data_IF_045486193484
#
_entry.id   IF_045486193484
#
_cell.length_a   1.000
_cell.length_b   1.000
_cell.length_c   1.000
_cell.angle_alpha   90.00
_cell.angle_beta   90.00
_cell.angle_gamma   90.00
#
_symmetry.space_group_name_H-M   'P 1'
#
loop_
_entity.id
_entity.type
_entity.pdbx_description
1 polymer ?
#
# COMPACT_ATOMS: atom_id res chain seq x y z
N UNK A 1 1.28 5.29 -17.22
CA UNK A 1 2.09 4.33 -16.03
C UNK A 1 1.17 3.19 -15.78
N UNK A 2 1.48 2.04 -14.62
CA UNK A 2 0.61 1.33 -14.26
C UNK A 2 1.20 0.74 -13.18
N UNK A 3 0.06 0.60 -11.95
CA UNK A 3 0.38 -0.13 -10.50
C UNK A 3 -0.61 -1.15 -10.82
N UNK A 4 0.07 -2.31 -10.01
CA UNK A 4 -1.08 -3.08 -9.57
C UNK A 4 -0.93 -3.83 -8.25
N UNK A 5 -2.00 -4.26 -7.39
CA UNK A 5 -1.86 -5.27 -6.42
C UNK A 5 -2.81 -6.43 -6.67
N UNK A 6 -2.53 -7.51 -5.98
CA UNK A 6 -3.54 -8.65 -5.70
C UNK A 6 -4.36 -8.67 -4.93
N UNK A 7 -5.86 -8.33 -4.82
CA UNK A 7 -6.60 -8.81 -3.81
C UNK A 7 -7.55 -10.31 -3.29
N UNK A 8 -6.44 -11.49 -4.06
CA UNK A 8 -6.71 -12.26 -4.10
C UNK A 8 -6.44 -13.24 -2.61
N UNK A 9 -8.02 -13.88 -2.07
CA UNK A 9 -8.12 -14.59 -1.03
C UNK A 9 -8.40 -13.10 0.26
N UNK A 10 -8.76 -12.33 -0.42
CA UNK A 10 -9.24 -11.30 0.73
C UNK A 10 -10.64 -11.60 1.23
N UNK A 11 -11.00 -10.88 2.48
CA UNK A 11 -12.05 -10.68 3.28
C UNK A 11 -13.16 -9.63 2.36
N UNK A 12 -14.34 -10.37 2.40
CA UNK A 12 -15.72 -9.45 1.34
C UNK A 12 -15.27 -7.95 1.68
N UNK A 13 -15.30 -7.68 3.58
CA UNK A 13 -15.48 -6.14 3.82
C UNK A 13 -13.94 -5.71 2.98
N UNK A 14 -12.90 -6.28 2.96
CA UNK A 14 -11.42 -5.47 2.22
C UNK A 14 -12.01 -5.14 0.91
N UNK A 15 -12.58 -6.33 0.27
CA UNK A 15 -13.05 -5.94 -1.00
C UNK A 15 -13.62 -4.80 -1.57
N UNK A 16 -14.64 -4.75 -0.68
CA UNK A 16 -15.70 -3.31 -0.59
C UNK A 16 -14.82 -2.58 -0.28
N UNK A 17 -13.71 -2.14 0.88
CA UNK A 17 -12.95 -1.00 1.24
C UNK A 17 -11.93 -0.60 -0.10
N UNK A 18 -11.63 -1.60 -0.76
CA UNK A 18 -11.09 -1.69 -1.85
C UNK A 18 -11.39 -1.19 -3.00
N UNK A 19 -12.77 -1.58 -3.64
CA UNK A 19 -13.85 -0.81 -4.71
C UNK A 19 -14.05 0.62 -4.11
N UNK A 20 -14.55 1.13 -2.92
CA UNK A 20 -14.83 2.33 -2.57
C UNK A 20 -13.53 3.28 -2.24
N UNK A 21 -12.71 2.85 -2.19
CA UNK A 21 -11.12 3.35 -1.93
C UNK A 21 -10.78 3.72 -3.72
N UNK A 22 -10.89 2.55 -4.50
CA UNK A 22 -10.31 2.95 -6.29
C UNK A 22 -11.74 3.77 -6.67
N UNK A 23 -12.82 3.72 -6.55
CA UNK A 23 -13.67 4.52 -7.21
C UNK A 23 -13.60 6.20 -6.88
N UNK A 24 -13.07 6.43 -5.50
CA UNK A 24 -12.44 7.60 -5.30
C UNK A 24 -10.84 8.11 -6.19
N UNK A 25 -10.21 7.18 -6.32
CA UNK A 25 -9.18 7.47 -7.35
C UNK A 25 -9.78 7.82 -8.91
N UNK A 26 -10.47 7.26 -9.57
CA UNK A 26 -10.96 6.85 -10.58
C UNK A 26 -11.21 8.41 -11.44
N UNK A 27 -10.76 8.74 -12.80
CA UNK A 27 -11.13 10.03 -13.13
C UNK A 27 -10.56 10.88 -12.51
N UNK A 28 -9.86 10.99 -11.71
CA UNK A 28 -8.83 12.06 -11.23
C UNK A 28 -8.12 12.64 -11.93
N UNK A 29 -8.03 14.17 -12.33
CA UNK A 29 -7.27 14.87 -12.92
C UNK A 29 -5.99 15.50 -11.72
N UNK A 30 -4.89 15.71 -12.39
CA UNK A 30 -3.97 15.89 -11.84
C UNK A 30 -3.07 16.93 -12.60
N UNK A 31 -3.04 18.33 -12.32
CA UNK A 31 -2.77 19.46 -13.19
C UNK A 31 -1.18 19.92 -13.07
N UNK A 32 -0.18 20.25 -14.21
CA UNK A 32 0.66 20.00 -14.05
C UNK A 32 1.74 21.00 -12.74
N UNK A 33 2.06 20.70 -11.86
CA UNK A 33 2.91 21.07 -11.10
C UNK A 33 2.55 20.68 -9.58
N UNK A 34 1.24 20.22 -9.88
CA UNK A 34 0.45 19.73 -8.78
C UNK A 34 0.87 18.80 -7.65
N UNK A 35 0.68 18.86 -6.13
CA UNK A 35 1.28 18.28 -5.64
C UNK A 35 -0.43 16.96 -4.95
N UNK A 36 -0.19 15.62 -5.72
CA UNK A 36 -1.30 15.24 -5.30
C UNK A 36 -1.10 14.33 -3.72
N UNK A 37 -2.67 14.54 -3.07
CA UNK A 37 -2.16 13.86 -1.74
C UNK A 37 -3.41 12.65 -1.67
N UNK A 38 -3.12 11.55 -1.41
CA UNK A 38 -4.02 10.18 -1.32
C UNK A 38 -5.23 10.56 -0.22
N UNK A 39 -4.70 10.94 1.00
CA UNK A 39 -5.87 11.38 2.11
C UNK A 39 -6.55 12.65 1.45
N UNK A 40 -6.23 13.43 1.02
CA UNK A 40 -7.07 14.02 0.34
C UNK A 40 -8.19 14.00 -0.38
N UNK A 41 -7.82 13.15 -1.57
CA UNK A 41 -8.39 12.28 -2.60
C UNK A 41 -9.53 11.66 -2.38
N UNK A 42 -8.91 11.06 -0.87
CA UNK A 42 -9.88 9.92 -0.62
C UNK A 42 -11.08 10.21 0.19
N UNK A 43 -10.66 11.27 0.62
CA UNK A 43 -11.47 11.97 1.97
C UNK A 43 -12.07 11.00 2.89
N UNK A 44 -13.13 11.48 3.79
CA UNK A 44 -13.77 10.37 4.44
C UNK A 44 -14.01 8.93 4.15
N UNK A 45 -13.77 8.36 5.56
CA UNK A 45 -13.64 6.76 5.53
C UNK A 45 -15.03 6.47 6.28
N UNK A 46 -15.99 6.10 5.80
CA UNK A 46 -17.16 6.06 6.70
C UNK A 46 -18.13 5.18 5.67
N UNK A 47 -19.23 5.12 6.51
CA UNK A 47 -20.27 4.23 5.57
C UNK A 47 -21.57 5.38 4.22
N UNK A 48 -21.15 6.64 4.94
CA UNK A 48 -21.87 7.72 3.23
C UNK A 48 -20.76 7.36 2.37
N UNK A 49 -19.67 7.33 2.52
CA UNK A 49 -18.55 7.32 1.51
C UNK A 49 -18.24 5.73 0.89
N UNK A 50 -18.86 5.02 1.27
CA UNK A 50 -19.17 3.42 0.61
C UNK A 50 -18.48 2.54 1.48
N UNK A 51 -17.71 2.80 2.60
CA UNK A 51 -16.71 2.18 3.58
C UNK A 51 -17.66 1.32 4.53
N UNK A 52 -16.74 0.08 5.03
CA UNK A 52 -17.76 -0.63 5.98
C UNK A 52 -16.28 -1.00 6.72
N UNK A 53 -16.95 -1.07 8.21
CA UNK A 53 -15.64 -1.73 9.09
C UNK A 53 -14.92 -2.91 8.35
N UNK A 54 -13.77 -2.98 9.25
CA UNK A 54 -13.02 -4.18 8.84
C UNK A 54 -11.91 -4.41 9.80
N UNK A 55 -11.13 -5.17 9.85
CA UNK A 55 -9.70 -5.46 11.01
C UNK A 55 -8.32 -4.78 9.79
N UNK A 56 -8.45 -3.84 10.76
CA UNK A 56 -7.27 -3.32 10.50
C UNK A 56 -6.28 -3.38 11.57
N UNK A 57 -5.32 -2.83 10.96
CA UNK A 57 -3.68 -3.07 11.82
C UNK A 57 -3.62 -1.34 12.28
N UNK A 58 -3.58 -1.03 13.35
CA UNK A 58 -3.33 0.32 14.05
C UNK A 58 -2.39 0.35 15.10
N UNK A 59 -0.99 0.74 14.86
CA UNK A 59 0.16 0.28 16.25
C UNK A 59 0.28 -0.98 16.15
N UNK A 60 0.19 -1.55 16.96
CA UNK A 60 0.29 -3.08 17.18
C UNK A 60 -1.03 -3.98 17.58
N UNK A 61 -1.77 -3.36 17.11
CA UNK A 61 -2.98 -4.26 17.30
C UNK A 61 -3.97 -4.24 15.77
N UNK A 62 -4.65 -5.47 15.74
CA UNK A 62 -5.69 -5.65 14.85
C UNK A 62 -6.96 -5.24 15.92
N UNK A 63 -7.82 -4.49 15.20
CA UNK A 63 -8.80 -3.57 15.44
C UNK A 63 -9.60 -3.69 14.34
N UNK A 64 -11.46 -3.63 14.92
CA UNK A 64 -12.26 -2.78 14.06
C UNK A 64 -12.15 -1.62 13.54
N UNK A 65 -12.17 -1.39 12.03
CA UNK A 65 -11.76 -0.21 11.80
C UNK A 65 -12.21 0.71 10.70
N UNK A 66 -12.93 1.45 10.13
CA UNK A 66 -13.42 1.74 8.78
C UNK A 66 -12.26 1.59 7.79
N UNK A 67 -12.37 1.01 6.40
CA UNK A 67 -11.77 1.08 5.50
C UNK A 67 -10.48 0.22 5.41
N UNK A 68 -10.55 -0.54 6.46
CA UNK A 68 -9.77 -1.93 6.39
C UNK A 68 -9.45 -2.47 4.92
N UNK A 69 -8.32 -2.37 4.49
CA UNK A 69 -8.13 -2.42 3.01
C UNK A 69 -7.88 -1.63 2.06
N UNK A 70 -8.11 -0.23 2.61
CA UNK A 70 -7.50 0.98 1.90
C UNK A 70 -6.32 1.29 1.53
N UNK A 71 -4.80 1.12 2.23
CA UNK A 71 -3.45 0.65 1.83
C UNK A 71 -3.12 -0.26 0.69
N UNK A 72 -3.89 -0.33 0.41
CA UNK A 72 -4.06 -1.98 -1.24
C UNK A 72 -4.10 -0.52 -1.99
N UNK A 73 -5.18 -0.04 -1.73
CA UNK A 73 -5.34 1.47 -2.88
C UNK A 73 -4.15 2.48 -3.08
N UNK A 74 -3.68 3.08 -2.23
CA UNK A 74 -2.94 3.79 -1.73
C UNK A 74 -1.19 2.94 -2.41
N UNK A 75 -1.14 1.73 -2.43
CA UNK A 75 0.27 0.63 -2.72
C UNK A 75 -0.33 0.60 -4.52
N UNK A 76 -1.45 0.47 -4.72
CA UNK A 76 -1.15 0.54 -5.84
C UNK A 76 -1.39 1.71 -6.92
N UNK A 77 -1.67 2.94 -6.42
CA UNK A 77 -1.45 4.66 -6.51
C UNK A 77 0.29 4.75 -6.49
N UNK A 78 0.83 4.26 -5.38
CA UNK A 78 2.16 4.75 -5.09
C UNK A 78 2.66 4.43 -6.44
N UNK A 79 2.68 2.94 -6.67
CA UNK A 79 3.22 2.05 -7.85
C UNK A 79 3.06 2.44 -9.25
N UNK A 80 1.68 3.24 -9.26
CA UNK A 80 1.99 3.52 -10.86
C UNK A 80 2.87 5.38 -10.60
N UNK A 81 2.77 6.13 -9.54
CA UNK A 81 3.43 7.01 -9.94
C UNK A 81 5.19 6.87 -9.76
N UNK A 82 5.20 5.81 -8.89
CA UNK A 82 6.61 5.38 -8.85
C UNK A 82 7.28 4.43 -10.47
N UNK A 83 6.26 4.24 -11.00
CA UNK A 83 6.80 3.92 -12.32
C UNK A 83 6.32 5.13 -13.50
N UNK A 84 5.67 5.76 -13.37
CA UNK A 84 5.74 7.12 -14.22
C UNK A 84 7.54 7.88 -13.52
N UNK A 85 7.89 7.86 -12.60
CA UNK A 85 9.00 7.97 -12.70
C UNK A 85 8.94 9.61 -11.82
N UNK A 86 7.70 9.72 -11.33
CA UNK A 86 6.57 10.95 -10.62
C UNK A 86 7.55 11.48 -9.30
N UNK A 87 8.35 13.06 -8.92
CA UNK A 87 8.49 12.94 -7.50
C UNK A 87 7.56 12.31 -6.40
N UNK A 88 8.12 12.11 -5.45
CA UNK A 88 7.23 11.26 -4.35
C UNK A 88 7.72 12.37 -3.20
N UNK A 89 7.06 12.85 -2.17
CA UNK A 89 7.07 13.70 -1.56
C UNK A 89 6.53 12.90 -0.65
N UNK A 90 6.07 12.38 -0.29
CA UNK A 90 5.56 11.04 1.42
C UNK A 90 5.39 9.82 0.77
N UNK A 91 5.70 9.36 1.23
CA UNK A 91 5.25 7.67 1.06
C UNK A 91 6.01 6.88 2.60
N UNK A 92 4.90 6.34 3.19
CA UNK A 92 5.23 5.66 4.50
C UNK A 92 4.97 3.95 4.01
N UNK A 93 5.85 3.08 4.68
CA UNK A 93 5.89 1.36 4.42
C UNK A 93 4.83 1.11 5.57
N UNK A 94 4.82 0.02 5.13
CA UNK A 94 3.93 -0.33 6.32
C UNK A 94 4.85 -1.08 7.65
N UNK A 95 4.50 -0.94 8.53
CA UNK A 95 5.34 -1.32 9.93
C UNK A 95 6.06 -2.98 9.75
N UNK A 96 5.24 -3.82 9.68
CA UNK A 96 5.49 -5.09 9.06
C UNK A 96 5.45 -5.56 7.73
N UNK A 97 6.10 -7.26 7.70
CA UNK A 97 5.91 -7.50 6.21
C UNK A 97 4.49 -7.92 5.72
N UNK A 98 4.03 -7.97 4.62
CA UNK A 98 2.63 -7.94 3.82
C UNK A 98 2.90 -8.86 2.95
N UNK A 99 2.78 -10.40 2.58
CA UNK A 99 2.92 -11.28 1.82
C UNK A 99 1.94 -10.46 0.52
N UNK A 100 1.06 -10.50 0.55
CA UNK A 100 0.42 -10.12 -0.57
C UNK A 100 0.72 -8.72 -1.10
N UNK A 101 1.66 -8.12 -0.96
CA UNK A 101 2.42 -7.23 -1.78
C UNK A 101 3.52 -7.42 -2.85
N UNK A 102 3.58 -8.25 -2.12
CA UNK A 102 5.01 -8.93 -3.39
C UNK A 102 4.68 -9.27 -4.96
N UNK A 103 3.45 -9.95 -5.33
CA UNK A 103 2.98 -9.52 -6.37
C UNK A 103 2.48 -8.21 -6.83
N UNK A 104 3.49 -8.09 -8.29
CA UNK A 104 3.35 -7.12 -8.99
C UNK A 104 4.16 -5.70 -7.92
N UNK A 105 5.01 -6.11 -6.97
CA UNK A 105 5.70 -5.21 -6.20
C UNK A 105 6.56 -4.23 -7.12
N UNK A 106 7.25 -4.97 -8.05
CA UNK A 106 8.38 -4.83 -8.88
C UNK A 106 7.84 -4.23 -10.09
N UNK A 107 6.83 -4.34 -10.28
CA UNK A 107 6.38 -3.94 -11.75
C UNK A 107 4.89 -4.59 -12.30
N UNK A 108 4.32 -4.02 -13.49
CA UNK A 108 3.11 -4.75 -13.78
C UNK A 108 3.16 -6.65 -13.52
N UNK A 109 4.75 -7.15 -14.25
CA UNK A 109 5.04 -8.39 -14.21
C UNK A 109 5.84 -8.71 -13.36
N UNK A 110 6.64 -8.16 -12.66
CA UNK A 110 7.74 -8.38 -11.77
C UNK A 110 7.07 -8.23 -9.79
N UNK A 111 7.46 -9.70 -9.33
CA UNK A 111 7.02 -9.70 -8.34
C UNK A 111 8.30 -9.44 -7.22
N UNK A 112 7.86 -8.89 -5.75
CA UNK A 112 8.78 -8.39 -4.94
C UNK A 112 8.57 -7.29 -3.87
N UNK A 113 9.29 -7.44 -2.81
CA UNK A 113 9.34 -7.06 -1.76
C UNK A 113 9.73 -5.08 -2.14
N UNK A 114 9.13 -4.15 -0.77
CA UNK A 114 9.45 -2.74 -0.43
C UNK A 114 8.62 -1.90 -1.23
N UNK A 115 7.77 -1.98 -2.33
CA UNK A 115 6.97 -1.29 -2.82
C UNK A 115 5.66 -1.07 -2.63
N UNK A 116 4.93 -1.33 -0.81
CA UNK A 116 4.27 -0.63 -0.39
C UNK A 116 3.78 0.85 -0.05
N UNK A 117 2.90 1.53 -0.02
CA UNK A 117 2.71 2.55 0.76
C UNK A 117 1.69 2.50 1.79
N UNK A 118 1.62 2.49 2.64
CA UNK A 118 0.79 2.73 4.08
C UNK A 118 0.01 4.24 4.19
N UNK A 119 -1.11 4.37 4.40
CA UNK A 119 -2.01 5.43 5.33
C UNK A 119 -2.81 5.31 5.93
N UNK A 120 -2.21 6.49 6.76
CA UNK A 120 -3.26 6.81 8.13
C UNK A 120 -3.85 8.21 8.20
N UNK A 121 -4.84 8.09 7.78
CA UNK A 121 -5.70 9.99 7.77
C UNK A 121 -5.16 10.43 8.58
N UNK A 122 -4.54 11.89 8.79
CA UNK A 122 -3.98 12.88 9.45
C UNK A 122 -2.60 12.58 10.06
N UNK A 123 -2.07 11.56 9.78
CA UNK A 123 -0.56 11.11 10.16
C UNK A 123 -0.31 10.51 8.91
N UNK A 124 0.11 10.02 8.30
CA UNK A 124 0.38 9.39 7.28
C UNK A 124 0.06 9.62 5.87
N UNK A 125 0.60 10.18 4.66
CA UNK A 125 -0.13 10.15 3.37
C UNK A 125 0.26 9.67 2.31
N UNK A 126 0.18 9.16 0.91
CA UNK A 126 1.33 9.31 0.07
C UNK A 126 0.81 10.73 -0.79
N UNK A 127 2.14 11.23 -1.43
CA UNK A 127 1.82 12.16 -1.81
C UNK A 127 2.87 12.25 -3.28
N UNK A 128 2.76 12.87 -4.49
CA UNK A 128 3.75 12.80 -5.74
C UNK A 128 2.87 14.30 -5.78
N UNK A 129 4.27 14.45 -6.81
CA UNK A 129 3.97 15.57 -8.01
C UNK A 129 3.98 15.50 -9.11
N UNK A 130 3.03 15.79 -10.04
CA UNK A 130 3.17 15.76 -11.16
C UNK A 130 3.96 17.19 -12.08
N UNK A 131 5.55 16.53 -12.35
CA UNK A 131 6.20 17.44 -13.10
C UNK A 131 6.48 16.76 -14.27
N UNK A 132 5.49 16.56 -14.67
CA UNK A 132 5.17 16.29 -16.07
C UNK A 132 5.13 17.57 -17.34
N UNK A 133 4.72 18.66 -16.96
CA UNK A 133 4.29 19.95 -17.42
C UNK A 133 2.70 19.80 -18.01
N UNK A 134 2.04 18.82 -17.92
CA UNK A 134 1.08 18.49 -18.64
C UNK A 134 -0.02 17.75 -17.36
N UNK A 135 -1.39 17.90 -17.79
CA UNK A 135 -2.34 17.35 -17.46
C UNK A 135 -2.31 16.03 -16.88
N UNK A 136 -2.55 15.12 -15.77
CA UNK A 136 -2.29 13.72 -15.46
C UNK A 136 -3.87 13.35 -15.46
N UNK A 137 -4.41 12.26 -15.86
CA UNK A 137 -5.79 11.18 -15.65
C UNK A 137 -5.41 10.19 -14.95
N UNK A 138 -5.87 9.89 -13.44
CA UNK A 138 -5.81 8.70 -12.91
C UNK A 138 -6.95 7.76 -12.96
N UNK A 139 -6.83 6.57 -13.73
CA UNK A 139 -8.12 5.72 -13.66
C UNK A 139 -7.37 4.53 -12.74
N UNK A 140 -8.81 3.91 -12.24
CA UNK A 140 -8.28 2.73 -11.99
C UNK A 140 -9.45 1.38 -12.35
N UNK A 141 -9.35 0.47 -12.26
CA UNK A 141 -10.10 -0.56 -12.68
C UNK A 141 -9.78 -1.86 -11.70
N UNK A 142 -10.56 -2.93 -11.92
CA UNK A 142 -10.85 -4.20 -11.01
C UNK A 142 -11.18 -5.33 -11.92
N UNK A 143 -10.31 -5.67 -12.02
CA UNK A 143 -10.09 -7.46 -12.47
C UNK A 143 -10.75 -8.15 -11.43
N UNK A 144 -12.36 -8.48 -11.53
CA UNK A 144 -12.65 -9.23 -10.86
C UNK A 144 -12.42 -10.73 -10.54
N UNK A 145 -12.13 -11.39 -11.96
CA UNK A 145 -11.46 -12.74 -12.29
C UNK A 145 -10.33 -12.62 -11.22
N UNK A 146 -9.10 -12.19 -12.02
CA UNK A 146 -7.80 -12.28 -11.27
C UNK A 146 -7.84 -12.11 -10.21
N UNK A 147 -8.46 -11.45 -9.51
CA UNK A 147 -8.67 -10.61 -8.15
C UNK A 147 -7.45 -9.18 -7.90
N UNK A 148 -7.68 -8.62 -8.87
CA UNK A 148 -6.55 -7.27 -9.12
C UNK A 148 -6.96 -6.14 -8.99
N UNK A 149 -6.44 -4.42 -8.72
CA UNK A 149 -6.38 -3.15 -8.49
C UNK A 149 -5.37 -3.28 -9.69
N UNK A 150 -5.92 -2.07 -10.86
CA UNK A 150 -5.01 -1.71 -11.46
C UNK A 150 -5.33 -0.18 -11.68
N UNK A 151 -4.14 0.69 -10.71
CA UNK A 151 -3.90 2.13 -11.42
C UNK A 151 -3.19 2.52 -12.58
N UNK A 152 -3.85 3.24 -13.76
CA UNK A 152 -3.23 3.94 -14.55
C UNK A 152 -3.18 5.12 -14.59
N UNK A 153 -1.94 5.47 -14.83
CA UNK A 153 -1.99 7.36 -15.24
C UNK A 153 -1.39 7.65 -16.84
N UNK A 154 -2.64 8.24 -17.34
CA UNK A 154 -2.83 8.98 -18.91
C UNK A 154 -2.08 10.36 -19.14
N UNK A 155 -1.38 10.70 -19.32
CA UNK A 155 -1.30 12.26 -20.32
C UNK A 155 -0.04 11.70 -20.96
N UNK A 156 0.41 13.18 -21.67
CA UNK A 156 1.60 14.04 -22.13
C UNK A 156 2.59 12.63 -21.69
N UNK A 157 3.37 11.58 -22.52
CA UNK A 157 4.69 10.86 -22.13
C UNK A 157 5.60 11.73 -21.78
N UNK A 158 6.33 11.53 -20.69
CA UNK A 158 7.54 12.17 -21.01
C UNK A 158 8.42 11.48 -20.92
N UNK A 159 9.61 12.44 -21.87
CA UNK A 159 10.57 11.04 -22.46
C UNK A 159 11.69 10.74 -21.30
N UNK A 160 11.28 10.37 -20.18
CA UNK A 160 12.10 9.44 -19.09
C UNK A 160 12.03 7.99 -19.37
N UNK A 161 13.11 7.41 -18.71
CA UNK A 161 12.92 6.59 -18.43
C UNK A 161 13.33 6.08 -17.14
N UNK A 162 12.55 4.93 -16.53
CA UNK A 162 12.80 4.60 -15.29
C UNK A 162 13.24 2.96 -14.80
N UNK A 163 13.99 2.71 -14.39
CA UNK A 163 14.72 1.28 -14.04
C UNK A 163 14.92 1.64 -12.16
N UNK A 164 14.99 -0.08 -11.55
CA UNK A 164 15.69 -0.12 -10.64
C UNK A 164 16.94 -0.75 -10.07
N UNK A 165 17.41 -0.85 -9.29
CA UNK A 165 18.38 -1.64 -8.51
C UNK A 165 17.89 -1.76 -7.36
N UNK A 166 18.25 -3.35 -6.96
CA UNK A 166 17.32 -3.80 -6.24
C UNK A 166 16.42 -4.96 -6.28
N UNK A 167 15.70 -5.54 -5.11
CA UNK A 167 15.96 -4.92 -3.57
C UNK A 167 17.07 -5.17 -3.18
N UNK A 168 17.51 -4.83 -2.61
CA UNK A 168 18.80 -5.14 -1.22
C UNK A 168 18.42 -5.28 -0.05
N UNK A 169 18.22 -6.70 0.23
CA UNK A 169 17.94 -7.16 1.68
C UNK A 169 18.41 -7.63 2.82
N UNK A 170 18.29 -6.71 4.16
CA UNK A 170 19.28 -6.61 4.82
C UNK A 170 18.97 -6.75 6.25
N UNK A 171 19.56 -6.89 7.68
CA UNK A 171 18.93 -7.01 8.90
C UNK A 171 17.82 -7.94 9.02
N UNK A 172 18.02 -8.88 8.12
CA UNK A 172 16.93 -9.46 8.48
C UNK A 172 16.92 -10.55 10.41
N UNK A 173 15.85 -10.06 11.30
CA UNK A 173 15.08 -10.85 12.13
C UNK A 173 14.46 -11.55 11.98
N UNK A 174 14.56 -13.25 12.83
CA UNK A 174 13.46 -13.43 12.98
C UNK A 174 12.04 -13.41 13.94
N UNK A 175 11.20 -14.12 13.25
CA UNK A 175 9.79 -13.69 13.76
C UNK A 175 10.13 -14.02 15.27
N UNK A 176 9.11 -13.70 16.33
CA UNK A 176 9.36 -13.60 17.62
C UNK A 176 8.99 -15.14 17.71
N UNK A 177 9.03 -15.93 18.74
CA UNK A 177 8.60 -17.61 19.06
C UNK A 177 7.66 -17.36 19.72
N UNK A 178 7.38 -16.60 20.82
CA UNK A 178 6.49 -16.34 21.57
C UNK A 178 5.31 -15.53 20.64
N UNK A 179 3.87 -16.11 21.40
CA UNK A 179 2.95 -15.62 20.79
C UNK A 179 2.09 -14.70 21.81
N UNK A 180 1.65 -13.76 21.30
CA UNK A 180 1.06 -12.71 22.15
C UNK A 180 -0.52 -13.20 22.16
N UNK A 181 -1.18 -12.70 23.50
CA UNK A 181 -2.06 -13.20 23.88
C UNK A 181 -3.14 -11.87 24.36
N UNK A 182 -4.18 -12.16 23.67
CA UNK A 182 -4.98 -10.54 23.63
C UNK A 182 -6.29 -11.02 24.83
N UNK A 183 -6.67 -10.16 25.74
CA UNK A 183 -7.65 -10.99 26.68
C UNK A 183 -9.16 -9.93 26.17
N UNK A 184 -9.79 -10.84 25.91
CA UNK A 184 -11.37 -10.21 25.83
C UNK A 184 -12.46 -10.13 26.45
N UNK A 185 -12.76 -9.97 27.34
CA UNK A 185 -13.86 -10.44 28.36
C UNK A 185 -15.04 -9.96 28.08
N UNK A 186 -15.46 -9.61 26.51
CA UNK A 186 -17.04 -9.64 25.71
C UNK A 186 -16.63 -11.28 25.39
N UNK A 187 -16.23 -12.03 24.52
CA UNK A 187 -15.77 -13.42 24.33
C UNK A 187 -15.79 -14.17 25.16
N UNK A 188 -16.82 -15.47 25.02
CA UNK A 188 -16.37 -16.13 26.66
C UNK A 188 -15.47 -17.84 26.70
N UNK A 189 -14.55 -17.68 27.84
CA UNK A 189 -13.65 -18.36 27.88
C UNK A 189 -13.00 -19.41 27.50
N UNK A 190 -13.91 -20.29 26.34
CA UNK A 190 -13.65 -20.98 25.14
C UNK A 190 -13.03 -20.76 23.67
N UNK A 191 -13.16 -19.53 24.12
CA UNK A 191 -12.84 -18.98 22.63
C UNK A 191 -11.96 -18.28 22.26
N UNK A 192 -10.48 -19.03 21.16
CA UNK A 192 -9.14 -18.37 21.22
C UNK A 192 -9.15 -18.02 19.21
N UNK A 193 -9.25 -17.14 19.13
CA UNK A 193 -9.03 -16.90 17.64
C UNK A 193 -7.77 -16.49 17.31
N UNK A 194 -7.25 -16.51 15.89
CA UNK A 194 -5.53 -16.02 15.83
C UNK A 194 -5.96 -15.15 14.83
N UNK A 195 -5.45 -13.91 15.06
CA UNK A 195 -5.67 -13.08 14.83
C UNK A 195 -4.54 -11.51 13.78
N UNK A 196 -3.06 -12.48 13.81
CA UNK A 196 -2.00 -12.06 13.49
C UNK A 196 -0.78 -13.52 12.99
N UNK A 197 -0.17 -13.87 11.86
CA UNK A 197 0.99 -14.38 11.66
C UNK A 197 1.83 -14.14 11.87
N UNK A 198 2.97 -14.67 12.59
CA UNK A 198 4.12 -14.21 12.92
C UNK A 198 5.14 -14.12 11.69
N UNK A 199 6.24 -12.97 11.42
CA UNK A 199 6.73 -12.74 10.52
C UNK A 199 7.77 -12.22 10.73
N UNK A 200 8.93 -12.51 9.96
CA UNK A 200 9.82 -11.82 10.38
C UNK A 200 10.18 -10.64 9.91
N UNK A 201 11.31 -9.45 10.56
CA UNK A 201 11.79 -8.45 10.11
C UNK A 201 12.50 -8.75 9.40
N UNK A 202 12.61 -7.25 8.69
CA UNK A 202 14.29 -7.34 7.44
C UNK A 202 14.15 -5.51 7.06
N UNK A 203 15.47 -5.14 6.44
CA UNK A 203 15.21 -3.64 6.02
C UNK A 203 15.53 -4.42 4.89
N UNK A 204 14.64 -3.37 3.44
CA UNK A 204 14.57 -3.32 2.12
C UNK A 204 14.91 -1.94 1.71
N UNK A 205 16.20 -1.96 0.15
CA UNK A 205 16.40 -0.80 -0.47
C UNK A 205 16.48 -1.20 -1.78
N UNK A 206 15.30 0.17 -1.97
CA UNK A 206 15.21 -0.03 -3.65
C UNK A 206 16.02 1.66 -4.09
N UNK A 207 16.42 1.33 -4.78
CA UNK A 207 17.15 2.46 -5.77
C UNK A 207 16.14 2.60 -6.80
N UNK A 208 15.14 3.74 -7.08
CA UNK A 208 14.71 4.19 -8.31
C UNK A 208 16.10 5.57 -9.13
N UNK A 209 16.11 4.57 -9.98
CA UNK A 209 16.59 5.58 -11.20
C UNK A 209 15.60 6.04 -12.56
N UNK A 210 15.59 7.73 -12.36
CA UNK A 210 15.20 8.18 -13.33
C UNK A 210 15.98 8.34 -14.61
N UNK A 211 15.77 8.39 -15.48
CA UNK A 211 16.64 9.06 -16.97
C UNK A 211 15.74 9.96 -17.73
N UNK A 212 16.61 10.95 -18.34
CA UNK A 212 15.97 12.44 -18.80
C UNK A 212 16.41 12.34 -19.99
N UNK A 213 16.06 12.82 -21.03
CA UNK A 213 15.94 13.04 -22.17
C UNK A 213 17.39 13.27 -22.66
N UNK A 214 18.25 14.01 -21.73
CA UNK A 214 19.48 14.51 -21.73
C UNK A 214 20.78 13.68 -21.00
N UNK A 215 19.77 12.42 -20.82
CA UNK A 215 20.68 11.46 -19.65
C UNK A 215 21.29 11.82 -18.25
N UNK A 216 20.36 13.00 -17.75
CA UNK A 216 20.60 13.00 -16.70
C UNK A 216 19.63 12.48 -15.49
N UNK A 217 20.53 11.45 -14.49
CA UNK A 217 20.02 10.83 -13.74
C UNK A 217 19.65 11.45 -12.29
N UNK A 218 18.36 11.05 -11.70
CA UNK A 218 18.14 11.01 -10.50
C UNK A 218 17.70 9.92 -9.85
N UNK A 219 18.73 9.75 -8.73
CA UNK A 219 18.66 8.45 -7.69
C UNK A 219 18.04 8.74 -6.62
N UNK A 220 17.04 7.78 -6.62
CA UNK A 220 16.14 8.12 -5.34
C UNK A 220 16.10 6.54 -4.47
N UNK A 221 16.54 6.13 -2.95
CA UNK A 221 16.15 5.17 -2.22
C UNK A 221 14.57 5.27 -1.96
N UNK A 222 14.21 4.56 -1.98
CA UNK A 222 12.82 3.61 -1.44
C UNK A 222 13.02 2.90 -0.59
N UNK A 223 13.47 3.14 0.59
CA UNK A 223 13.88 2.51 2.22
C UNK A 223 12.54 1.75 2.41
N UNK A 224 12.36 0.61 3.40
CA UNK A 224 11.35 0.26 3.95
C UNK A 224 11.70 -0.97 5.22
N UNK A 225 11.13 -0.49 6.15
CA UNK A 225 11.80 -1.44 8.21
C UNK A 225 10.42 -2.45 8.21
N UNK A 226 10.70 -3.41 7.84
CA UNK A 226 9.60 -4.08 7.97
C UNK A 226 10.16 -4.90 9.78
N UNK A 227 9.45 -4.17 10.74
CA UNK A 227 9.95 -5.35 11.83
C UNK A 227 9.10 -6.39 12.09
N UNK A 228 9.75 -7.28 13.02
CA UNK A 228 9.48 -8.68 13.04
C UNK A 228 8.06 -8.83 14.22
N UNK A 229 7.23 -9.64 13.54
CA UNK A 229 6.03 -9.66 13.96
C UNK A 229 5.56 -10.94 14.72
N UNK A 230 5.04 -11.30 16.10
CA UNK A 230 4.65 -12.52 16.62
C UNK A 230 3.09 -12.88 16.22
N UNK A 231 2.83 -14.17 16.20
CA UNK A 231 1.63 -14.62 16.41
C UNK A 231 0.83 -14.11 17.32
N UNK A 232 -0.70 -13.42 16.90
CA UNK A 232 -1.44 -12.77 17.96
C UNK A 232 -2.28 -13.86 17.92
N UNK A 233 -3.20 -14.26 19.34
CA UNK A 233 -4.42 -14.30 19.32
C UNK A 233 -5.09 -13.55 20.47
N UNK A 234 -6.52 -13.86 20.41
CA UNK A 234 -7.35 -13.28 20.92
C UNK A 234 -8.13 -14.19 21.48
N UNK A 235 -8.16 -14.12 23.58
CA UNK A 235 -8.47 -15.18 24.26
C UNK A 235 -9.66 -14.49 24.57
N UNK A 236 -10.71 -14.97 24.81
CA UNK A 236 -11.89 -14.99 25.69
C UNK A 236 -11.73 -15.20 27.28
N UNK A 237 -12.35 -14.21 27.92
CA UNK A 237 -12.01 -14.14 29.50
C UNK A 237 -13.40 -14.07 30.42
N UNK A 238 -14.77 -13.81 29.43
CA UNK A 238 -15.90 -13.92 30.34
C UNK A 238 -16.43 -15.45 30.67
#
# INVERSE_FOLDING_TARGET
AEGRSSFAGSAPYRITNIRAGAARMNGVLIAPGEEFSFNRQLGEVNAENGFVEGYAIIGNRTQLEWGGGVCQVSTTVFRAAFWAGLPITERHAHSFYISWYDRFGLGPNGDGQGLDAAIFTGVQDLKFVNDTGHWLLMQTSIDEQAQVLVVQLYGTRPKREVRIEGPIITNEVRAPSEPVYIDDPSLPRSTLHQTDVARSGRDISIYRIVTDTNGQERRELFFTRFRPWPNIFVRGTR
#
